data_IF_016744346615
#
_entry.id   IF_016744346615
#
_cell.length_a   1.000
_cell.length_b   1.000
_cell.length_c   1.000
_cell.angle_alpha   90.00
_cell.angle_beta   90.00
_cell.angle_gamma   90.00
#
_symmetry.space_group_name_H-M   'P 1'
#
loop_
_entity.id
_entity.type
_entity.pdbx_description
1 polymer ?
#
# COMPACT_ATOMS: atom_id res chain seq x y z
N UNK A 1 40.01 -24.34 0.76
CA UNK A 1 39.26 -22.69 0.44
C UNK A 1 37.44 -22.98 0.95
N UNK A 2 37.04 -22.87 2.37
CA UNK A 2 35.52 -22.99 2.22
C UNK A 2 35.28 -21.49 2.25
N UNK A 3 34.03 -21.38 1.58
CA UNK A 3 33.09 -20.14 1.19
C UNK A 3 32.77 -20.08 2.68
N UNK A 4 33.01 -19.45 3.34
CA UNK A 4 31.52 -19.03 4.47
C UNK A 4 30.65 -17.98 3.82
N UNK A 5 29.33 -18.40 3.29
CA UNK A 5 28.41 -18.19 3.21
C UNK A 5 27.65 -16.93 4.30
N UNK A 6 28.07 -15.81 4.51
CA UNK A 6 27.34 -14.97 5.55
C UNK A 6 25.70 -14.80 5.73
N UNK A 7 25.55 -16.08 6.38
CA UNK A 7 23.94 -16.10 6.64
C UNK A 7 23.47 -15.14 7.93
N UNK A 8 23.28 -13.98 7.04
CA UNK A 8 22.66 -12.82 7.66
C UNK A 8 21.16 -12.41 7.40
N UNK A 9 20.43 -13.80 7.30
CA UNK A 9 18.72 -13.53 7.27
C UNK A 9 18.69 -12.68 8.67
N UNK A 10 18.24 -11.24 8.77
CA UNK A 10 17.72 -10.56 9.54
C UNK A 10 17.19 -10.82 10.47
N UNK A 11 16.42 -11.59 11.37
CA UNK A 11 15.34 -12.06 11.49
C UNK A 11 14.15 -11.08 11.79
N UNK A 12 13.26 -11.15 11.04
CA UNK A 12 12.05 -9.53 11.01
C UNK A 12 11.31 -9.93 12.44
N UNK A 13 11.44 -8.45 12.73
CA UNK A 13 10.62 -8.52 13.89
C UNK A 13 9.36 -8.32 13.52
N UNK A 14 8.38 -9.16 14.21
CA UNK A 14 6.60 -9.37 14.03
C UNK A 14 6.13 -7.90 14.62
N UNK A 15 5.12 -7.69 13.70
CA UNK A 15 4.82 -6.21 14.33
C UNK A 15 4.06 -6.09 15.51
N UNK A 16 4.03 -5.43 16.36
CA UNK A 16 3.38 -4.93 17.36
C UNK A 16 2.20 -5.76 17.27
N UNK A 17 1.25 -6.26 18.12
CA UNK A 17 0.00 -6.39 18.28
C UNK A 17 -0.99 -5.13 18.61
N UNK A 18 -1.58 -5.04 17.82
CA UNK A 18 -2.53 -4.40 18.09
C UNK A 18 -4.44 -4.76 18.09
N UNK A 19 -5.25 -4.35 18.15
CA UNK A 19 -6.96 -4.71 17.79
C UNK A 19 -7.20 -4.42 16.55
N UNK A 20 -7.81 -5.18 15.74
CA UNK A 20 -8.00 -5.34 14.03
C UNK A 20 -9.61 -4.51 14.08
N UNK A 21 -9.38 -3.13 13.33
CA UNK A 21 -10.48 -2.73 13.34
C UNK A 21 -11.50 -3.51 11.67
N UNK A 22 -12.28 -2.60 11.67
CA UNK A 22 -13.22 -2.88 10.46
C UNK A 22 -13.03 -2.70 9.09
N UNK A 23 -11.32 -2.48 8.88
CA UNK A 23 -10.75 -2.21 7.78
C UNK A 23 -9.68 -3.07 7.68
N UNK A 24 -9.41 -3.77 9.22
CA UNK A 24 -8.74 -4.68 8.78
C UNK A 24 -9.27 -6.20 8.41
N UNK A 25 -9.89 -6.55 9.34
CA UNK A 25 -11.33 -7.41 9.29
C UNK A 25 -11.61 -7.68 7.39
N UNK A 26 -12.62 -6.48 7.13
CA UNK A 26 -12.28 -6.61 5.40
C UNK A 26 -11.52 -7.01 4.60
N UNK A 27 -10.03 -6.05 4.80
CA UNK A 27 -9.03 -7.08 3.96
C UNK A 27 -8.42 -8.34 4.35
N UNK A 28 -8.61 -8.59 5.53
CA UNK A 28 -8.85 -10.44 5.48
C UNK A 28 -9.74 -11.17 4.87
N UNK A 29 -10.95 -10.80 4.85
CA UNK A 29 -12.04 -11.54 4.19
C UNK A 29 -11.95 -11.39 2.58
N UNK A 30 -11.51 -10.27 2.09
CA UNK A 30 -11.01 -10.39 0.85
C UNK A 30 -9.39 -11.09 0.87
N UNK A 31 -8.59 -11.11 1.47
CA UNK A 31 -7.66 -11.87 1.34
C UNK A 31 -7.73 -13.87 1.28
N UNK A 32 -9.06 -14.01 2.19
CA UNK A 32 -9.61 -15.12 2.18
C UNK A 32 -10.47 -15.75 0.67
N UNK A 33 -10.70 -15.05 0.25
CA UNK A 33 -11.42 -15.13 -1.06
C UNK A 33 -10.41 -15.05 -1.96
N UNK A 34 -9.45 -14.28 -2.04
CA UNK A 34 -8.38 -13.97 -3.13
C UNK A 34 -7.66 -15.32 -3.10
N UNK A 35 -7.32 -15.59 -1.88
CA UNK A 35 -6.47 -17.25 -1.28
C UNK A 35 -7.47 -18.59 -2.00
N UNK A 36 -8.81 -18.53 -1.98
CA UNK A 36 -9.23 -19.76 -2.94
C UNK A 36 -9.42 -19.50 -4.19
N UNK A 37 -9.54 -18.05 -5.00
CA UNK A 37 -9.35 -17.95 -5.60
C UNK A 37 -8.31 -18.60 -6.39
N UNK A 38 -7.23 -17.91 -6.33
CA UNK A 38 -5.89 -18.53 -6.54
C UNK A 38 -5.19 -19.82 -6.21
N UNK A 39 -6.11 -21.11 -5.40
CA UNK A 39 -5.34 -21.90 -4.95
C UNK A 39 -6.39 -22.83 -5.96
N UNK A 40 -7.68 -21.89 -6.58
CA UNK A 40 -8.17 -23.06 -7.86
C UNK A 40 -8.05 -22.69 -8.68
N UNK A 41 -6.94 -21.84 -9.20
CA UNK A 41 -6.78 -21.04 -10.71
C UNK A 41 -5.41 -21.89 -10.41
N UNK A 42 -4.50 -22.34 -9.53
CA UNK A 42 -3.06 -22.92 -9.42
C UNK A 42 -3.10 -24.54 -9.46
N UNK A 43 -4.06 -25.10 -8.52
CA UNK A 43 -3.85 -26.17 -8.26
C UNK A 43 -5.52 -27.10 -8.54
N UNK A 44 -6.53 -26.35 -9.32
CA UNK A 44 -7.90 -26.71 -9.64
C UNK A 44 -8.61 -27.06 -8.63
N UNK A 45 -10.09 -27.43 -8.84
CA UNK A 45 -11.04 -27.57 -8.10
C UNK A 45 -10.67 -29.34 -7.07
N UNK A 46 -9.75 -30.32 -7.81
CA UNK A 46 -9.51 -31.57 -7.13
C UNK A 46 -8.10 -31.88 -6.38
N UNK A 47 -7.47 -30.39 -6.14
CA UNK A 47 -6.13 -30.58 -5.27
C UNK A 47 -6.54 -31.10 -4.04
N UNK A 48 -6.29 -31.92 -3.83
CA UNK A 48 -5.61 -33.00 -1.95
C UNK A 48 -5.03 -31.92 -0.90
N UNK A 49 -4.83 -30.34 -1.15
CA UNK A 49 -5.05 -29.81 -0.63
C UNK A 49 -6.16 -28.60 0.11
N UNK A 50 -6.02 -28.01 1.10
CA UNK A 50 -6.81 -26.72 1.38
C UNK A 50 -6.12 -25.61 1.18
N UNK A 51 -7.25 -24.73 1.19
CA UNK A 51 -6.50 -23.18 0.52
C UNK A 51 -5.08 -22.88 1.10
N UNK A 52 -5.68 -23.10 2.59
CA UNK A 52 -4.50 -22.74 3.88
C UNK A 52 -3.07 -23.41 3.13
N UNK A 53 -3.14 -24.29 2.34
CA UNK A 53 -1.77 -24.72 2.01
C UNK A 53 -1.08 -23.99 0.45
N UNK A 54 -1.86 -23.25 -0.02
CA UNK A 54 -1.47 -22.17 -0.84
C UNK A 54 -0.50 -21.09 0.17
N UNK A 55 -1.20 -20.41 0.96
CA UNK A 55 -0.93 -19.73 2.02
C UNK A 55 -1.32 -19.56 3.59
N UNK A 56 -0.05 -20.22 4.11
CA UNK A 56 -0.14 -19.85 5.84
C UNK A 56 -1.27 -18.92 5.90
N UNK A 57 -3.12 -18.82 7.13
CA UNK A 57 -3.11 -18.16 8.04
C UNK A 57 -2.22 -16.80 8.57
N UNK A 58 -1.24 -17.59 9.13
CA UNK A 58 -0.22 -16.47 9.28
C UNK A 58 0.27 -15.21 8.49
N UNK A 59 0.62 -15.94 7.47
CA UNK A 59 1.07 -15.05 6.36
C UNK A 59 0.09 -14.25 6.19
N UNK A 60 -1.54 -14.85 5.75
CA UNK A 60 -2.23 -13.71 5.83
C UNK A 60 -2.18 -12.46 6.72
N UNK A 61 -2.38 -13.13 7.95
CA UNK A 61 -1.98 -12.01 9.70
C UNK A 61 -0.88 -11.07 9.51
N UNK A 62 0.45 -11.51 9.22
CA UNK A 62 1.43 -10.60 8.36
C UNK A 62 1.15 -9.55 7.43
N UNK A 63 0.36 -9.96 6.32
CA UNK A 63 0.20 -8.93 5.62
C UNK A 63 -0.88 -7.94 6.17
N UNK A 64 -1.62 -8.51 6.45
CA UNK A 64 -2.75 -7.30 7.14
C UNK A 64 -1.80 -6.39 8.57
N UNK A 65 -1.47 -7.03 9.15
CA UNK A 65 -0.74 -6.51 10.36
C UNK A 65 0.13 -5.02 9.10
N UNK A 66 1.16 -5.76 8.24
CA UNK A 66 2.28 -4.76 7.63
C UNK A 66 1.38 -3.75 6.60
N UNK A 67 0.04 -4.19 6.65
CA UNK A 67 -0.92 -3.39 6.44
C UNK A 67 -1.13 -1.89 6.33
N UNK A 68 -1.48 -2.45 7.81
CA UNK A 68 -2.60 -1.51 8.54
C UNK A 68 -0.89 -0.81 9.73
N UNK A 69 0.38 -1.06 9.45
CA UNK A 69 1.57 -0.02 10.10
C UNK A 69 1.51 0.64 8.36
N UNK A 70 0.96 0.46 7.30
CA UNK A 70 1.72 1.25 5.87
C UNK A 70 3.12 0.90 5.15
N UNK A 71 3.72 -0.73 5.81
CA UNK A 71 5.13 -1.01 5.14
C UNK A 71 4.90 -1.50 4.12
N UNK A 72 3.64 -2.07 3.53
CA UNK A 72 3.48 -2.90 2.35
C UNK A 72 2.99 -1.64 1.48
N UNK A 73 3.48 -0.67 0.94
CA UNK A 73 3.77 0.37 0.01
C UNK A 73 4.63 -0.24 -1.50
N UNK A 74 5.46 -1.05 -1.63
CA UNK A 74 6.24 -1.40 -2.93
C UNK A 74 6.59 -3.05 -2.58
N UNK A 75 6.63 -2.89 -4.17
CA UNK A 75 6.74 -4.78 -4.00
C UNK A 75 8.41 -5.39 -3.03
N UNK A 76 8.89 -4.38 -3.20
CA UNK A 76 10.66 -4.65 -2.63
C UNK A 76 10.07 -4.87 -1.16
N UNK A 77 9.20 -3.57 -0.43
CA UNK A 77 9.37 -3.90 0.59
C UNK A 77 8.37 -5.26 1.27
N UNK A 78 7.17 -5.91 0.40
CA UNK A 78 6.40 -6.97 0.56
C UNK A 78 6.84 -8.66 0.64
N UNK A 79 8.42 -8.18 -0.36
CA UNK A 79 9.29 -9.42 -0.97
C UNK A 79 9.95 -9.67 0.34
N UNK A 80 10.57 -8.45 1.13
CA UNK A 80 11.29 -8.44 1.91
C UNK A 80 10.51 -8.79 3.11
N UNK A 81 9.48 -8.03 3.65
CA UNK A 81 8.68 -8.26 4.81
C UNK A 81 7.91 -9.51 5.01
N UNK A 82 7.29 -9.98 3.74
CA UNK A 82 6.56 -11.29 3.45
C UNK A 82 7.44 -12.95 3.03
N UNK A 83 8.29 -13.61 3.67
CA UNK A 83 8.47 -14.54 3.37
C UNK A 83 7.48 -15.93 2.66
N UNK A 84 7.27 -16.12 1.65
CA UNK A 84 6.36 -17.12 1.40
C UNK A 84 6.46 -17.39 -0.27
N UNK A 85 6.31 -18.25 -0.62
CA UNK A 85 7.00 -18.95 -2.08
C UNK A 85 6.65 -18.39 -3.27
N UNK A 86 4.97 -17.71 -3.44
CA UNK A 86 4.34 -16.69 -4.04
C UNK A 86 4.55 -15.54 -4.10
N UNK A 87 5.47 -15.15 -3.08
CA UNK A 87 5.20 -13.46 -2.53
C UNK A 87 5.98 -12.51 -3.82
N UNK A 88 6.50 -13.18 -4.25
CA UNK A 88 7.36 -12.17 -5.64
C UNK A 88 6.33 -12.31 -7.18
N UNK A 89 5.70 -13.44 -7.32
CA UNK A 89 4.50 -13.25 -8.00
C UNK A 89 3.39 -12.61 -8.40
N UNK A 90 3.00 -12.77 -6.54
CA UNK A 90 1.90 -12.14 -6.38
C UNK A 90 2.03 -11.06 -5.54
N UNK A 91 2.88 -10.10 -5.31
CA UNK A 91 2.95 -8.74 -4.58
C UNK A 91 2.53 -7.90 -5.07
N UNK A 92 2.75 -7.82 -6.35
CA UNK A 92 1.91 -6.60 -7.53
C UNK A 92 0.52 -6.54 -7.58
N UNK A 93 -0.46 -7.89 -7.05
CA UNK A 93 -2.22 -8.18 -7.00
C UNK A 93 -2.09 -7.71 -5.91
N UNK A 94 -1.54 -8.26 -4.55
CA UNK A 94 -1.60 -7.84 -3.41
C UNK A 94 -1.54 -6.42 -2.91
N UNK A 95 -0.58 -5.83 -3.32
CA UNK A 95 -0.42 -4.57 -3.17
C UNK A 95 -1.72 -3.65 -3.66
N UNK A 96 -2.35 -4.05 -4.80
CA UNK A 96 -3.34 -3.56 -5.74
C UNK A 96 -4.73 -4.13 -4.41
N UNK A 97 -4.88 -5.02 -3.71
CA UNK A 97 -5.54 -5.40 -2.95
C UNK A 97 -6.03 -4.31 -1.76
N UNK A 98 -4.48 -4.50 -1.23
CA UNK A 98 -4.19 -3.45 0.12
C UNK A 98 -4.65 -1.86 -0.22
N UNK A 99 -4.10 -1.44 -1.63
CA UNK A 99 -4.00 0.03 -1.58
C UNK A 99 -5.69 0.53 -1.84
N UNK A 100 -6.61 -0.65 -2.66
CA UNK A 100 -7.93 -0.58 -2.36
C UNK A 100 -8.37 -0.09 -1.23
N UNK A 101 -8.13 -1.32 0.16
CA UNK A 101 -8.85 -0.97 0.91
C UNK A 101 -8.38 0.07 2.24
N UNK A 102 -7.25 -0.10 2.13
CA UNK A 102 -6.57 1.37 2.97
C UNK A 102 -6.43 2.51 2.03
N UNK A 103 -6.80 3.22 1.15
CA UNK A 103 -6.22 4.49 0.44
C UNK A 103 -5.26 5.03 0.47
N UNK A 104 -4.27 4.17 0.31
CA UNK A 104 -3.02 4.67 0.72
C UNK A 104 -2.28 5.07 -0.85
N UNK A 105 -2.08 6.32 -0.67
CA UNK A 105 -1.32 7.16 -1.67
C UNK A 105 -0.54 6.50 -2.46
N UNK A 106 -0.55 6.14 -3.66
CA UNK A 106 -0.52 5.82 -5.08
C UNK A 106 0.76 6.57 -5.20
N UNK A 107 2.23 6.19 -5.62
CA UNK A 107 2.93 6.86 -5.25
C UNK A 107 2.95 7.19 -7.55
N UNK A 108 2.18 8.39 -7.47
CA UNK A 108 2.25 8.77 -9.06
C UNK A 108 3.26 9.00 -9.72
N UNK A 109 4.03 8.58 -10.41
CA UNK A 109 5.31 9.15 -11.06
C UNK A 109 4.77 10.54 -11.70
N UNK A 110 5.40 11.50 -10.92
CA UNK A 110 5.03 13.02 -11.00
C UNK A 110 5.65 12.94 -12.52
N UNK A 111 4.69 12.93 -13.59
CA UNK A 111 5.33 13.15 -15.13
C UNK A 111 5.16 14.81 -15.16
N UNK A 112 6.57 14.82 -14.90
CA UNK A 112 7.16 16.40 -14.83
C UNK A 112 6.79 17.15 -16.19
N UNK A 113 5.81 18.23 -16.50
CA UNK A 113 5.91 19.10 -17.77
C UNK A 113 6.43 19.72 -18.00
N UNK A 114 7.89 19.74 -18.02
CA UNK A 114 8.97 20.71 -18.55
C UNK A 114 9.02 21.42 -20.05
N UNK A 115 7.96 21.77 -20.62
CA UNK A 115 7.83 22.59 -22.05
C UNK A 115 8.97 24.34 -21.77
N UNK A 116 9.94 23.94 -22.10
CA UNK A 116 10.98 24.82 -22.30
C UNK A 116 9.83 25.83 -22.98
N UNK A 117 10.09 27.01 -23.00
CA UNK A 117 9.50 28.23 -24.08
C UNK A 117 9.99 29.60 -23.30
N UNK A 118 11.35 30.42 -24.09
CA UNK A 118 11.52 31.24 -23.95
C UNK A 118 10.61 32.56 -24.69
N UNK A 119 11.38 33.53 -24.22
CA UNK A 119 12.31 35.28 -24.71
C UNK A 119 10.66 36.23 -24.32
N UNK A 120 10.68 37.18 -23.35
CA UNK A 120 11.02 38.52 -23.78
C UNK A 120 10.77 39.47 -21.88
N UNK A 121 11.81 40.27 -21.63
CA UNK A 121 11.02 41.67 -21.06
C UNK A 121 10.65 43.28 -22.05
N UNK A 122 9.90 43.45 -21.08
CA UNK A 122 9.41 45.10 -20.82
C UNK A 122 8.59 45.12 -21.93
N UNK A 123 7.31 45.78 -21.07
CA UNK A 123 6.94 47.13 -21.04
C UNK A 123 5.41 47.55 -19.55
N UNK A 124 6.12 49.00 -19.54
CA UNK A 124 5.21 49.18 -18.13
C UNK A 124 3.29 49.36 -18.17
N UNK A 125 3.19 49.40 -16.89
CA UNK A 125 1.65 50.66 -16.41
C UNK A 125 0.37 50.20 -15.78
N UNK A 126 -0.45 50.91 -15.36
CA UNK A 126 -0.62 50.63 -14.26
C UNK A 126 -1.88 50.35 -13.75
N UNK A 127 -2.06 49.39 -12.69
CA UNK A 127 -3.26 49.15 -11.63
C UNK A 127 -5.14 48.73 -11.98
N UNK A 128 -5.54 48.53 -11.04
CA UNK A 128 -5.45 47.57 -10.27
C UNK A 128 -7.11 46.88 -10.29
N UNK A 129 -7.01 45.31 -10.44
CA UNK A 129 -8.57 44.65 -9.66
C UNK A 129 -8.19 43.29 -9.35
N UNK A 130 -8.51 43.75 -7.87
CA UNK A 130 -8.17 42.72 -6.53
C UNK A 130 -9.00 41.58 -6.69
N UNK A 131 -8.66 40.54 -7.37
CA UNK A 131 -9.67 38.89 -7.39
C UNK A 131 -8.41 38.56 -6.72
N UNK A 132 -8.62 38.34 -5.08
CA UNK A 132 -7.99 37.15 -4.45
C UNK A 132 -8.16 36.09 -4.47
N UNK A 133 -6.84 35.18 -4.79
CA UNK A 133 -7.38 33.66 -5.19
C UNK A 133 -7.64 32.57 -4.59
N UNK A 134 -8.77 32.14 -4.63
CA UNK A 134 -9.27 30.92 -3.01
C UNK A 134 -8.10 30.68 -2.51
N UNK A 135 -7.84 31.01 -1.28
CA UNK A 135 -6.30 30.25 -0.03
C UNK A 135 -6.83 28.81 -0.51
N UNK A 136 -6.03 28.09 -1.57
CA UNK A 136 -5.68 26.40 -1.43
C UNK A 136 -5.66 26.28 0.22
N UNK A 137 -6.95 25.48 0.26
CA UNK A 137 -6.70 24.99 1.68
C UNK A 137 -5.60 23.88 1.63
N UNK A 138 -4.36 23.83 2.46
CA UNK A 138 -3.49 23.03 2.93
C UNK A 138 -4.17 22.00 3.16
N UNK A 139 -4.62 21.37 2.14
CA UNK A 139 -4.62 19.67 2.42
C UNK A 139 -3.41 19.20 3.64
N UNK A 140 -3.96 19.47 4.69
CA UNK A 140 -3.53 18.80 5.68
C UNK A 140 -3.63 16.88 5.33
N UNK A 141 -2.44 16.77 5.55
CA UNK A 141 -2.57 15.16 5.52
C UNK A 141 -2.91 14.58 6.63
N UNK A 142 -4.05 14.15 6.64
CA UNK A 142 -4.49 13.52 8.01
C UNK A 142 -3.85 12.21 8.51
N UNK A 143 -3.52 12.46 9.59
CA UNK A 143 -2.98 11.47 10.50
C UNK A 143 -4.33 10.14 10.79
N UNK A 144 -3.94 8.66 10.28
CA UNK A 144 -4.58 7.86 10.82
C UNK A 144 -4.94 8.11 12.43
N UNK A 145 -6.50 8.43 12.43
CA UNK A 145 -6.98 8.67 13.69
C UNK A 145 -6.88 7.70 14.97
N UNK A 146 -6.33 6.11 14.26
CA UNK A 146 -6.13 4.95 15.24
C UNK A 146 -5.05 4.73 15.33
N UNK A 147 -3.86 4.76 14.36
CA UNK A 147 -2.14 4.96 14.46
C UNK A 147 -1.38 5.39 14.59
N UNK A 148 -2.18 6.93 14.21
CA UNK A 148 -1.31 8.28 14.16
C UNK A 148 -0.34 8.16 12.97
N UNK A 149 -0.18 7.66 12.33
CA UNK A 149 0.73 7.29 10.67
C UNK A 149 -0.07 8.30 9.85
N UNK A 150 1.46 8.98 9.03
CA UNK A 150 0.47 10.09 8.12
C UNK A 150 0.18 8.99 6.80
N UNK A 151 -0.71 9.33 5.85
CA UNK A 151 -1.04 9.11 4.58
C UNK A 151 -2.15 7.98 4.82
N UNK A 152 -2.47 7.49 5.84
CA UNK A 152 -3.54 6.70 5.85
C UNK A 152 -4.37 7.59 5.62
N UNK A 153 -5.92 7.68 4.65
CA UNK A 153 -6.93 8.67 4.38
C UNK A 153 -8.08 8.51 5.68
N UNK A 154 -8.25 8.62 6.61
CA UNK A 154 -9.45 8.87 7.54
C UNK A 154 -10.50 9.29 7.06
N UNK A 155 -11.27 9.38 5.70
CA UNK A 155 -12.28 9.91 5.51
C UNK A 155 -13.29 8.73 4.42
N UNK A 156 -14.03 8.13 5.23
CA UNK A 156 -15.13 7.70 5.20
C UNK A 156 -16.20 8.45 5.13
N UNK A 157 -16.14 9.80 4.54
CA UNK A 157 -17.91 10.13 4.56
C UNK A 157 -18.73 9.17 3.39
N UNK A 158 -19.60 8.64 5.07
CA UNK A 158 -20.47 7.75 4.40
C UNK A 158 -21.75 8.57 3.78
N UNK A 159 -21.54 8.21 2.27
CA UNK A 159 -23.04 8.78 0.86
C UNK A 159 -23.69 7.39 1.68
N UNK A 160 -24.97 7.35 2.33
CA UNK A 160 -25.93 6.79 2.13
C UNK A 160 -26.89 6.96 0.78
#
# INVERSE_FOLDING_TARGET
MEEEFPSSRTRMKKPKAYERGVVENKLQRVLEAERDHWFLEKWGPNAMLLPQAFWPDDVMDLIVDWAHNGKLNTTENFTKLITWAYAEELCSSLLAIIQANYCLPLAVPLSSPFTVTSIHPLLNSPGPSIVAPPKARKNAMGHCSRCQTEGHCSTWHVLL
#
